data_IF_003746998796
#
_entry.id   IF_003746998796
#
_cell.length_a   1.000
_cell.length_b   1.000
_cell.length_c   1.000
_cell.angle_alpha   90.00
_cell.angle_beta   90.00
_cell.angle_gamma   90.00
#
_symmetry.space_group_name_H-M   'P 1'
#
loop_
_entity.id
_entity.type
_entity.pdbx_description
1 polymer ?
#
# COMPACT_ATOMS: atom_id res chain seq x y z
N UNK A 1 -29.19 33.11 -4.42
CA UNK A 1 -27.88 32.35 -4.74
C UNK A 1 -28.31 30.67 -5.63
N UNK A 2 -27.94 30.73 -6.76
CA UNK A 2 -28.41 29.63 -7.23
C UNK A 2 -26.96 28.84 -8.27
N UNK A 3 -26.97 27.71 -7.82
CA UNK A 3 -25.54 26.98 -8.59
C UNK A 3 -26.28 26.29 -9.74
N UNK A 4 -25.87 26.74 -11.02
CA UNK A 4 -26.24 26.23 -11.98
C UNK A 4 -25.44 25.29 -13.12
N UNK A 5 -24.32 25.93 -12.98
CA UNK A 5 -23.28 24.06 -13.16
C UNK A 5 -21.97 23.99 -12.12
N UNK A 6 -21.97 22.72 -11.76
CA UNK A 6 -20.95 22.50 -11.01
C UNK A 6 -20.34 20.56 -11.64
N UNK A 7 -18.87 20.89 -11.35
CA UNK A 7 -18.17 19.56 -11.51
C UNK A 7 -16.99 19.59 -11.03
N UNK A 8 -16.83 18.31 -10.45
CA UNK A 8 -15.57 18.69 -9.64
C UNK A 8 -14.77 17.20 -10.22
N UNK A 9 -13.66 17.41 -10.36
CA UNK A 9 -12.32 16.40 -10.84
C UNK A 9 -11.22 16.56 -9.28
N UNK A 10 -11.08 14.56 -9.12
CA UNK A 10 -10.50 14.42 -7.97
C UNK A 10 -9.12 14.57 -8.38
N UNK A 11 -7.60 14.70 -8.31
CA UNK A 11 -6.74 15.09 -8.84
C UNK A 11 -5.52 13.73 -7.65
N UNK A 12 -4.81 13.19 -8.37
CA UNK A 12 -3.83 12.54 -7.61
C UNK A 12 -3.13 12.37 -6.40
N UNK A 13 -3.37 13.30 -5.89
CA UNK A 13 -2.56 13.21 -3.91
C UNK A 13 -4.09 13.66 -3.07
N UNK A 14 -5.17 13.08 -3.77
CA UNK A 14 -6.25 13.66 -2.66
C UNK A 14 -6.33 14.78 -2.43
N UNK A 15 -6.34 15.89 -3.56
CA UNK A 15 -6.93 17.25 -3.72
C UNK A 15 -8.24 17.23 -5.02
N UNK A 16 -9.17 18.22 -4.79
CA UNK A 16 -10.51 17.94 -5.47
C UNK A 16 -10.71 19.60 -5.83
N UNK A 17 -10.84 19.46 -7.32
CA UNK A 17 -11.05 20.55 -7.24
C UNK A 17 -12.69 20.62 -8.32
N UNK A 18 -13.25 21.87 -7.57
CA UNK A 18 -14.49 22.40 -7.98
C UNK A 18 -14.63 23.22 -8.38
N UNK A 19 -15.24 23.09 -9.82
CA UNK A 19 -15.56 24.47 -10.51
C UNK A 19 -17.01 24.22 -10.87
N UNK A 20 -18.00 25.89 -10.58
CA UNK A 20 -19.26 26.01 -11.08
C UNK A 20 -19.81 27.39 -11.29
N UNK A 21 -20.92 27.79 -11.87
CA UNK A 21 -21.49 29.02 -12.12
C UNK A 21 -22.52 28.80 -10.82
N UNK A 22 -22.36 30.21 -10.54
CA UNK A 22 -23.54 30.89 -9.46
C UNK A 22 -23.79 31.63 -9.97
N UNK A 23 -25.30 31.79 -9.78
CA UNK A 23 -26.10 32.86 -10.28
C UNK A 23 -26.63 33.29 -9.02
N UNK A 24 -26.31 35.44 -8.90
CA UNK A 24 -27.00 35.72 -7.62
C UNK A 24 -27.44 37.00 -7.98
N UNK A 25 -28.91 36.67 -8.05
CA UNK A 25 -29.54 37.59 -9.25
C UNK A 25 -29.90 37.66 -10.56
N UNK A 26 -29.20 38.81 -11.53
CA UNK A 26 -28.73 38.24 -12.70
C UNK A 26 -27.89 38.18 -12.70
N UNK A 27 -26.66 38.77 -11.80
CA UNK A 27 -25.12 38.08 -11.95
C UNK A 27 -24.65 37.07 -11.78
N UNK A 28 -23.12 36.66 -13.19
CA UNK A 28 -22.67 35.40 -12.93
C UNK A 28 -21.60 35.50 -12.58
N UNK A 29 -21.16 34.80 -11.82
CA UNK A 29 -20.28 34.54 -11.10
C UNK A 29 -19.51 32.42 -11.15
N UNK A 30 -18.47 32.86 -12.38
CA UNK A 30 -17.33 31.37 -11.65
C UNK A 30 -16.59 31.23 -10.62
N UNK A 31 -16.52 30.04 -10.41
CA UNK A 31 -15.94 29.85 -8.97
C UNK A 31 -15.01 28.70 -9.10
N UNK A 32 -14.12 28.71 -8.86
CA UNK A 32 -12.76 27.62 -8.94
C UNK A 32 -12.66 27.25 -7.41
N UNK A 33 -12.62 26.25 -6.66
CA UNK A 33 -12.02 25.69 -5.56
C UNK A 33 -11.22 24.49 -5.14
N UNK A 34 -10.17 24.60 -4.53
CA UNK A 34 -9.38 23.68 -5.23
C UNK A 34 -9.42 23.31 -3.09
N UNK A 35 -9.45 21.76 -3.14
CA UNK A 35 -9.51 21.26 -2.10
C UNK A 35 -8.24 20.21 -1.77
N UNK A 36 -7.41 20.83 -0.69
CA UNK A 36 -6.37 20.26 -0.51
C UNK A 36 -6.41 19.70 1.30
N UNK A 37 -6.78 18.24 1.06
CA UNK A 37 -7.35 17.57 2.30
C UNK A 37 -8.60 17.97 2.99
N UNK A 38 -8.72 17.58 4.27
CA UNK A 38 -9.83 17.88 4.99
C UNK A 38 -10.14 19.57 5.48
N UNK A 39 -9.50 20.36 5.83
CA UNK A 39 -9.53 21.78 5.97
C UNK A 39 -8.73 22.84 5.06
N UNK A 40 -8.09 22.48 4.57
CA UNK A 40 -7.32 23.67 3.56
C UNK A 40 -8.03 23.33 2.38
N UNK A 41 -8.43 25.14 1.79
CA UNK A 41 -9.51 25.57 0.69
C UNK A 41 -8.29 26.20 0.03
N UNK A 42 -8.17 26.92 -1.55
CA UNK A 42 -7.82 27.45 -2.24
C UNK A 42 -9.06 28.11 -3.09
N UNK A 43 -9.58 28.92 -3.42
CA UNK A 43 -10.41 29.80 -4.57
C UNK A 43 -10.36 30.43 -4.98
N UNK A 44 -11.14 30.64 -5.99
CA UNK A 44 -11.09 32.03 -6.94
C UNK A 44 -12.41 32.54 -7.24
N UNK A 45 -12.74 33.68 -7.28
CA UNK A 45 -14.29 34.04 -8.00
C UNK A 45 -14.56 34.80 -8.70
N UNK A 46 -14.71 34.80 -9.69
CA UNK A 46 -15.03 36.33 -11.12
C UNK A 46 -16.64 35.99 -11.28
N UNK A 47 -15.91 37.75 -11.62
CA UNK A 47 -17.89 38.29 -11.74
C UNK A 47 -17.93 38.37 -13.37
N UNK A 48 -18.75 37.40 -14.20
CA UNK A 48 -19.40 37.42 -15.63
C UNK A 48 -19.86 38.45 -16.22
N UNK A 49 -19.59 39.41 -17.15
CA UNK A 49 -20.67 39.85 -17.35
C UNK A 49 -21.97 39.42 -18.78
N UNK A 50 -23.17 40.10 -18.83
CA UNK A 50 -24.06 39.37 -19.25
C UNK A 50 -23.39 39.09 -21.18
N UNK A 51 -22.22 39.45 -21.79
CA UNK A 51 -21.60 39.63 -22.98
C UNK A 51 -19.99 38.46 -22.67
N UNK A 52 -20.43 37.73 -21.69
CA UNK A 52 -19.25 36.45 -21.24
C UNK A 52 -17.84 37.01 -20.81
N UNK A 53 -17.44 38.64 -20.27
CA UNK A 53 -16.52 39.02 -20.09
C UNK A 53 -16.16 39.25 -19.03
N UNK A 54 -15.12 38.28 -18.86
CA UNK A 54 -14.59 38.32 -16.90
C UNK A 54 -14.83 39.71 -16.47
N UNK A 55 -15.24 40.13 -15.56
CA UNK A 55 -15.27 41.42 -15.01
C UNK A 55 -13.72 41.90 -13.64
N UNK A 56 -13.34 40.83 -13.59
CA UNK A 56 -12.58 40.74 -12.34
C UNK A 56 -12.60 39.83 -10.88
N UNK A 57 -12.72 39.50 -9.83
CA UNK A 57 -12.92 39.49 -8.90
C UNK A 57 -14.36 40.00 -8.42
N UNK A 58 -14.80 38.87 -7.50
CA UNK A 58 -16.20 39.54 -7.45
C UNK A 58 -16.66 40.33 -6.12
N UNK A 59 -15.22 41.23 -5.83
CA UNK A 59 -15.49 42.38 -5.02
C UNK A 59 -16.47 42.12 -3.56
N UNK A 60 -17.03 41.09 -3.23
CA UNK A 60 -17.36 40.59 -2.31
C UNK A 60 -16.50 40.52 -0.78
N UNK A 61 -17.05 41.07 0.15
CA UNK A 61 -15.94 40.59 1.57
C UNK A 61 -16.02 39.18 1.48
N UNK A 62 -15.21 38.14 1.95
CA UNK A 62 -15.08 37.43 2.07
C UNK A 62 -15.56 36.88 4.14
N UNK A 63 -16.75 36.45 4.09
CA UNK A 63 -16.79 35.85 5.15
C UNK A 63 -16.81 34.46 5.70
N UNK A 64 -16.68 34.22 7.19
CA UNK A 64 -16.82 32.83 7.67
C UNK A 64 -17.92 32.47 7.62
N UNK A 65 -17.81 31.13 6.75
CA UNK A 65 -18.68 30.77 6.57
C UNK A 65 -19.21 29.26 7.86
N UNK A 66 -20.13 28.13 8.03
CA UNK A 66 -20.10 27.53 9.22
C UNK A 66 -19.07 26.51 9.25
N UNK A 67 -18.13 26.59 7.82
CA UNK A 67 -17.18 25.35 8.69
C UNK A 67 -15.71 26.26 9.00
N UNK A 68 -15.73 27.60 9.12
CA UNK A 68 -14.88 29.02 10.06
C UNK A 68 -14.08 29.15 8.40
N UNK A 69 -13.99 29.04 7.13
CA UNK A 69 -13.36 28.94 6.11
C UNK A 69 -13.95 30.44 5.32
N UNK A 70 -12.62 31.34 5.27
CA UNK A 70 -12.91 32.81 4.69
C UNK A 70 -13.00 32.28 3.65
N UNK A 71 -14.32 32.82 2.82
CA UNK A 71 -14.52 32.42 1.30
C UNK A 71 -15.61 34.05 1.37
N UNK A 72 -15.89 34.61 -0.07
CA UNK A 72 -17.03 35.14 -0.76
C UNK A 72 -18.55 34.15 -0.56
N UNK A 73 -19.67 34.93 -0.55
CA UNK A 73 -20.68 33.92 -0.56
C UNK A 73 -20.86 33.12 -1.97
N UNK A 74 -20.30 33.54 -2.78
CA UNK A 74 -20.57 32.80 -4.34
C UNK A 74 -19.71 31.17 -4.23
N UNK A 75 -18.47 31.20 -3.41
CA UNK A 75 -17.68 30.32 -3.13
C UNK A 75 -18.41 29.52 -2.12
N UNK A 76 -18.88 29.94 -1.25
CA UNK A 76 -19.40 29.16 0.25
C UNK A 76 -21.04 28.54 -0.73
N UNK A 77 -21.92 29.47 -1.29
CA UNK A 77 -22.84 28.56 -2.02
C UNK A 77 -23.07 27.39 -2.98
N UNK A 78 -21.04 27.56 -3.64
CA UNK A 78 -20.63 26.14 -4.55
C UNK A 78 -20.08 25.13 -3.99
N UNK A 79 -19.33 25.21 -3.20
CA UNK A 79 -18.99 24.31 -2.26
C UNK A 79 -20.14 23.67 -1.19
N UNK A 80 -20.99 24.66 -1.02
CA UNK A 80 -22.32 23.82 -0.16
C UNK A 80 -23.09 22.69 -1.19
N UNK A 81 -23.14 23.74 -2.18
CA UNK A 81 -23.70 22.38 -3.11
C UNK A 81 -23.65 21.32 -3.63
N UNK A 82 -22.14 21.48 -3.67
CA UNK A 82 -20.70 20.12 -4.14
C UNK A 82 -21.23 19.19 -2.69
N UNK A 83 -21.06 19.53 -1.76
CA UNK A 83 -21.07 18.29 -0.20
C UNK A 83 -22.54 18.15 0.21
N UNK A 84 -23.66 18.83 -0.75
CA UNK A 84 -25.33 18.27 -0.47
C UNK A 84 -24.84 17.16 -1.97
N UNK A 85 -24.60 17.03 -2.78
CA UNK A 85 -24.53 16.32 -4.30
C UNK A 85 -23.63 15.30 -3.85
N UNK A 86 -22.16 15.03 -2.88
CA UNK A 86 -21.17 14.22 -2.43
C UNK A 86 -22.27 13.59 -1.26
N UNK A 87 -23.05 13.80 -0.08
CA UNK A 87 -24.01 13.53 0.55
C UNK A 87 -24.99 12.98 0.41
N UNK A 88 -25.32 13.42 -1.16
CA UNK A 88 -26.23 12.32 -1.72
C UNK A 88 -26.11 11.16 -2.60
N UNK A 89 -24.88 11.21 -2.98
CA UNK A 89 -24.40 10.16 -3.85
C UNK A 89 -23.56 9.49 -3.21
N UNK A 90 -23.19 9.93 -1.57
CA UNK A 90 -22.67 9.41 -0.50
C UNK A 90 -23.85 8.48 0.55
N UNK A 91 -25.15 8.21 0.21
CA UNK A 91 -26.51 7.71 0.56
C UNK A 91 -25.85 5.75 1.04
N UNK A 92 -24.47 5.88 0.86
CA UNK A 92 -23.92 4.60 1.39
C UNK A 92 -22.59 5.44 2.12
N UNK A 93 -22.69 5.52 2.90
CA UNK A 93 -20.94 5.79 3.67
C UNK A 93 -20.41 5.27 4.00
N UNK A 94 -19.98 4.44 2.81
CA UNK A 94 -19.31 3.04 2.74
C UNK A 94 -17.94 3.90 3.87
N UNK A 95 -18.36 4.18 5.02
CA UNK A 95 -17.15 4.21 6.15
C UNK A 95 -16.94 2.89 6.23
N UNK A 96 -16.06 2.13 4.76
CA UNK A 96 -15.63 0.59 4.99
C UNK A 96 -14.57 0.95 6.13
N UNK A 97 -15.15 0.49 7.43
CA UNK A 97 -14.04 -0.31 8.27
C UNK A 97 -13.04 -0.62 7.92
N UNK A 98 -11.46 -0.73 8.16
CA UNK A 98 -10.30 -1.32 7.71
C UNK A 98 -10.90 -2.72 7.32
N UNK A 99 -11.56 -3.35 8.00
CA UNK A 99 -12.13 -4.60 8.53
C UNK A 99 -12.40 -5.30 7.08
N UNK A 100 -13.58 -4.01 6.63
CA UNK A 100 -14.69 -4.49 5.38
C UNK A 100 -13.62 -3.77 4.00
N UNK A 101 -12.53 -3.27 4.28
CA UNK A 101 -11.68 -2.69 3.32
C UNK A 101 -10.81 -4.24 2.93
N UNK A 102 -10.26 -4.42 3.93
CA UNK A 102 -9.77 -5.98 3.93
C UNK A 102 -10.54 -6.86 3.07
N UNK A 103 -11.78 -7.17 4.01
CA UNK A 103 -12.92 -8.20 3.14
C UNK A 103 -13.03 -8.01 2.01
N UNK A 104 -13.45 -6.74 1.36
CA UNK A 104 -13.28 -6.82 0.09
C UNK A 104 -12.10 -6.51 -0.86
N UNK A 105 -10.95 -6.85 -0.31
CA UNK A 105 -9.67 -6.60 -1.32
C UNK A 105 -9.31 -7.80 -1.23
N UNK A 106 -9.54 -8.87 -0.12
CA UNK A 106 -9.17 -10.07 0.13
C UNK A 106 -10.50 -11.06 -0.75
N UNK A 107 -11.87 -10.71 -0.87
CA UNK A 107 -12.75 -11.29 -1.64
C UNK A 107 -12.32 -10.94 -3.15
N UNK A 108 -11.98 -9.77 -3.55
CA UNK A 108 -11.43 -9.64 -5.23
C UNK A 108 -10.05 -9.94 -5.11
N UNK A 109 -8.78 -10.58 -4.73
CA UNK A 109 -7.95 -10.83 -4.42
C UNK A 109 -8.19 -12.37 -4.88
N UNK A 110 -9.15 -13.19 -3.67
CA UNK A 110 -9.95 -14.39 -4.50
C UNK A 110 -10.23 -14.48 -5.56
N UNK A 111 -10.87 -13.55 -6.19
CA UNK A 111 -11.76 -14.11 -7.44
C UNK A 111 -10.65 -13.88 -8.43
N UNK A 112 -9.57 -12.74 -8.56
CA UNK A 112 -8.38 -12.46 -9.32
C UNK A 112 -7.85 -13.69 -9.27
N UNK A 113 -7.46 -14.35 -7.99
CA UNK A 113 -6.70 -15.27 -8.30
C UNK A 113 -7.16 -16.55 -8.52
N UNK A 114 -8.66 -16.88 -8.83
CA UNK A 114 -9.61 -17.94 -8.89
C UNK A 114 -9.61 -17.66 -10.55
N UNK A 115 -10.15 -16.38 -11.02
CA UNK A 115 -9.55 -16.33 -12.78
C UNK A 115 -8.84 -16.52 -13.20
N UNK A 116 -7.49 -15.83 -12.59
CA UNK A 116 -5.80 -15.92 -12.98
C UNK A 116 -5.04 -17.17 -12.69
N UNK A 117 -5.61 -18.26 -11.77
CA UNK A 117 -4.80 -18.91 -11.35
C UNK A 117 -5.08 -19.90 -10.93
N UNK A 118 -6.13 -20.75 -11.35
CA UNK A 118 -6.67 -22.20 -11.16
C UNK A 118 -5.34 -22.82 -12.20
N UNK A 119 -4.39 -22.49 -12.59
CA UNK A 119 -2.83 -23.43 -13.46
C UNK A 119 -2.13 -22.78 -12.08
N UNK A 120 -1.90 -21.86 -11.29
CA UNK A 120 -0.26 -21.43 -10.58
C UNK A 120 -0.87 -21.93 -9.13
N UNK A 121 -1.69 -22.71 -8.83
CA UNK A 121 -2.03 -22.75 -7.05
C UNK A 121 -1.25 -24.08 -6.57
N UNK A 122 -0.28 -23.38 -5.81
CA UNK A 122 0.87 -24.39 -5.04
C UNK A 122 1.74 -24.91 -5.61
N UNK A 123 2.23 -24.24 -6.59
CA UNK A 123 3.19 -24.37 -7.65
C UNK A 123 4.84 -23.72 -7.04
N UNK A 124 4.78 -22.44 -6.65
CA UNK A 124 5.87 -21.71 -6.67
C UNK A 124 6.42 -22.21 -5.27
N UNK A 125 7.57 -22.26 -4.68
CA UNK A 125 8.56 -22.10 -3.64
C UNK A 125 9.48 -21.19 -3.51
N UNK A 126 9.26 -21.02 -1.78
CA UNK A 126 9.99 -19.78 -1.33
C UNK A 126 10.74 -20.53 -0.38
N UNK A 127 12.13 -20.37 -0.42
CA UNK A 127 13.15 -21.43 -0.29
C UNK A 127 14.10 -20.34 1.03
N UNK A 128 14.51 -20.66 2.17
CA UNK A 128 15.03 -19.61 3.14
C UNK A 128 16.72 -20.21 2.36
N UNK A 129 17.31 -18.97 2.83
CA UNK A 129 19.02 -19.11 2.91
C UNK A 129 19.73 -18.48 4.21
N UNK A 130 19.98 -19.13 5.25
CA UNK A 130 20.13 -18.66 6.71
C UNK A 130 21.26 -18.46 6.62
N UNK A 131 22.10 -17.42 7.31
CA UNK A 131 22.90 -17.07 7.42
C UNK A 131 23.29 -16.76 8.98
N UNK A 132 24.23 -17.72 9.76
CA UNK A 132 24.32 -17.73 10.96
C UNK A 132 26.09 -16.47 11.33
N UNK A 133 26.35 -15.93 12.33
CA UNK A 133 26.78 -15.15 12.81
C UNK A 133 26.48 -15.06 14.59
N UNK A 134 27.95 -14.98 15.01
CA UNK A 134 27.92 -14.67 16.49
C UNK A 134 26.58 -14.52 17.23
N UNK A 135 26.48 -13.07 16.46
CA UNK A 135 25.17 -12.13 17.13
C UNK A 135 23.65 -11.90 16.54
N UNK A 136 23.79 -12.57 14.98
CA UNK A 136 22.59 -11.92 14.61
C UNK A 136 22.48 -14.01 13.25
N UNK A 137 21.11 -13.52 13.16
CA UNK A 137 20.61 -14.50 11.85
C UNK A 137 19.70 -13.55 11.11
N UNK A 138 20.39 -14.24 9.83
CA UNK A 138 20.25 -13.11 8.92
C UNK A 138 19.21 -14.04 7.73
N UNK A 139 18.14 -13.82 6.98
CA UNK A 139 17.53 -14.82 5.78
C UNK A 139 17.64 -14.16 4.88
N UNK A 140 17.92 -14.40 3.47
CA UNK A 140 17.77 -14.35 2.13
C UNK A 140 16.81 -15.42 1.87
N UNK A 141 16.24 -15.07 0.39
CA UNK A 141 15.36 -16.09 0.11
C UNK A 141 15.29 -16.08 -1.28
N UNK A 142 15.09 -17.02 -2.07
CA UNK A 142 15.23 -17.24 -3.69
C UNK A 142 13.68 -18.29 -3.50
N UNK A 143 13.10 -18.21 -4.79
CA UNK A 143 11.69 -18.17 -4.99
C UNK A 143 11.66 -18.76 -6.81
N UNK A 144 11.07 -20.09 -6.50
CA UNK A 144 11.05 -20.47 -8.13
C UNK A 144 10.10 -21.81 -7.82
N UNK A 145 9.89 -22.83 -9.03
CA UNK A 145 9.30 -24.01 -9.06
C UNK A 145 10.37 -25.30 -8.96
N UNK A 146 11.14 -25.41 -10.54
CA UNK A 146 12.23 -26.17 -9.94
C UNK A 146 13.66 -25.57 -10.16
N UNK A 147 13.38 -24.35 -10.41
CA UNK A 147 14.77 -23.79 -10.86
C UNK A 147 14.58 -22.50 -9.80
N UNK A 148 15.59 -22.42 -8.88
CA UNK A 148 15.44 -20.96 -7.64
C UNK A 148 15.90 -19.98 -8.10
N UNK A 149 15.44 -18.85 -8.00
CA UNK A 149 15.22 -17.26 -8.05
C UNK A 149 15.95 -16.68 -7.01
N UNK A 150 17.14 -16.09 -7.15
CA UNK A 150 17.37 -14.90 -5.88
C UNK A 150 15.97 -13.92 -5.92
N UNK A 151 14.99 -13.49 -4.29
CA UNK A 151 14.43 -12.51 -4.17
C UNK A 151 15.68 -11.37 -3.93
N UNK A 152 15.37 -10.47 -4.91
CA UNK A 152 16.51 -9.88 -4.62
C UNK A 152 16.16 -8.66 -3.40
N UNK A 153 14.71 -8.33 -3.81
CA UNK A 153 14.61 -7.10 -3.06
C UNK A 153 12.92 -7.37 -2.59
N UNK A 154 12.80 -8.07 -0.71
CA UNK A 154 11.86 -8.31 0.07
C UNK A 154 10.96 -7.16 -0.08
N UNK A 155 11.04 -5.69 0.33
CA UNK A 155 10.29 -4.55 0.05
C UNK A 155 9.52 -4.95 -0.76
N UNK A 156 9.85 -4.76 -2.63
CA UNK A 156 9.65 -5.30 -3.75
C UNK A 156 8.60 -6.70 -3.56
N UNK A 157 9.41 -7.24 -3.44
CA UNK A 157 8.46 -8.46 -2.58
C UNK A 157 6.97 -8.17 -1.98
N UNK A 158 7.18 -7.95 -0.66
CA UNK A 158 5.89 -7.65 -0.21
C UNK A 158 5.20 -6.93 -0.62
N UNK A 159 5.38 -5.54 -1.27
CA UNK A 159 4.23 -4.84 -2.42
C UNK A 159 3.56 -5.71 -3.35
N UNK A 160 4.84 -6.84 -4.11
CA UNK A 160 4.01 -7.77 -4.91
C UNK A 160 2.78 -8.37 -4.19
N UNK A 161 3.11 -9.36 -3.26
CA UNK A 161 1.95 -10.31 -2.27
C UNK A 161 0.97 -8.67 -2.06
N UNK A 162 1.35 -7.59 -1.73
CA UNK A 162 -0.06 -6.82 -1.41
C UNK A 162 -0.71 -6.39 -2.40
N UNK A 163 -0.47 -6.03 -3.84
CA UNK A 163 -0.92 -5.74 -4.69
C UNK A 163 -0.96 -6.61 -5.91
N UNK A 164 -1.00 -8.04 -5.35
CA UNK A 164 -1.18 -9.01 -6.51
C UNK A 164 -0.40 -8.95 -7.70
N UNK A 165 0.71 -8.02 -7.61
CA UNK A 165 1.27 -7.96 -9.47
C UNK A 165 2.15 -8.99 -9.89
N UNK A 166 2.06 -9.10 -11.15
CA UNK A 166 3.74 -9.75 -11.50
C UNK A 166 4.56 -9.73 -11.48
N UNK A 167 5.51 -10.39 -10.84
CA UNK A 167 6.90 -9.98 -10.98
C UNK A 167 7.58 -11.28 -12.32
N UNK A 168 8.41 -10.47 -12.65
CA UNK A 168 9.47 -11.48 -13.33
C UNK A 168 11.19 -11.56 -12.80
N UNK A 169 11.12 -13.13 -12.21
CA UNK A 169 12.53 -13.12 -12.27
C UNK A 169 13.31 -13.88 -13.03
N UNK A 170 14.41 -13.10 -13.46
CA UNK A 170 15.32 -13.63 -14.90
C UNK A 170 14.07 -13.55 -15.78
N UNK A 171 14.95 -14.63 -17.19
CA UNK A 171 14.13 -14.83 -17.91
C UNK A 171 13.34 -15.44 -18.11
N UNK A 172 13.10 -16.74 -16.92
CA UNK A 172 12.18 -18.01 -17.48
C UNK A 172 11.15 -18.01 -15.93
N UNK A 173 11.13 -17.07 -14.75
CA UNK A 173 9.84 -17.21 -13.88
C UNK A 173 9.61 -15.77 -13.95
N UNK A 174 8.23 -16.20 -14.48
CA UNK A 174 7.09 -14.65 -14.20
C UNK A 174 5.93 -15.18 -13.52
N UNK A 175 5.00 -14.82 -12.48
CA UNK A 175 3.99 -14.97 -11.50
C UNK A 175 3.37 -14.01 -10.87
N UNK A 176 2.00 -14.28 -10.74
CA UNK A 176 1.39 -13.25 -9.75
C UNK A 176 1.31 -13.68 -8.18
N UNK A 177 2.36 -12.52 -7.47
CA UNK A 177 2.55 -12.80 -6.16
C UNK A 177 1.05 -12.74 -5.41
N UNK A 178 1.05 -14.02 -4.87
CA UNK A 178 -0.75 -14.27 -4.42
C UNK A 178 0.10 -15.66 -2.87
N UNK A 179 -0.95 -15.40 -1.81
CA UNK A 179 -0.48 -16.69 -1.50
C UNK A 179 -0.82 -17.68 -1.93
N UNK A 180 -2.27 -17.90 -2.56
CA UNK A 180 -1.95 -19.74 -3.45
C UNK A 180 -1.11 -19.64 -3.91
N UNK A 181 -0.33 -18.62 -5.28
CA UNK A 181 0.57 -19.27 -5.44
C UNK A 181 1.68 -20.12 -5.39
N UNK A 182 1.61 -19.98 -3.72
CA UNK A 182 2.84 -20.86 -2.82
C UNK A 182 2.37 -21.55 -2.02
N UNK A 183 2.85 -22.95 -2.06
CA UNK A 183 2.93 -24.05 -0.79
C UNK A 183 2.99 -23.62 0.42
N UNK A 184 1.94 -24.45 1.08
CA UNK A 184 1.74 -24.52 2.10
C UNK A 184 2.86 -23.86 3.65
N UNK A 185 3.86 -24.78 3.08
CA UNK A 185 5.13 -23.88 4.03
C UNK A 185 5.66 -22.81 3.43
N UNK A 186 5.55 -22.26 2.18
CA UNK A 186 5.92 -21.20 1.42
C UNK A 186 5.48 -20.16 1.79
N UNK A 187 3.95 -20.00 2.30
CA UNK A 187 2.75 -19.18 2.78
C UNK A 187 3.01 -18.37 3.93
N UNK A 188 3.78 -19.53 5.14
CA UNK A 188 3.91 -18.90 6.09
C UNK A 188 5.21 -18.31 6.15
N UNK A 189 5.94 -18.65 5.52
CA UNK A 189 7.39 -17.74 4.95
C UNK A 189 7.02 -16.28 4.46
N UNK A 190 6.38 -16.22 3.57
CA UNK A 190 6.12 -15.14 2.90
C UNK A 190 5.32 -14.30 3.37
N UNK A 191 4.57 -14.70 4.43
CA UNK A 191 3.96 -13.70 5.41
C UNK A 191 4.53 -13.36 6.60
N UNK A 192 5.75 -13.86 7.00
CA UNK A 192 6.93 -13.79 7.90
C UNK A 192 7.47 -12.30 7.16
N UNK A 193 7.52 -12.53 5.80
CA UNK A 193 8.96 -11.28 5.11
C UNK A 193 7.85 -10.41 5.20
N UNK A 194 6.71 -10.07 5.21
CA UNK A 194 5.33 -9.61 4.86
C UNK A 194 5.12 -8.42 6.25
N UNK A 195 4.89 -9.12 6.86
CA UNK A 195 5.40 -8.63 8.89
C UNK A 195 6.54 -7.91 8.60
N UNK A 196 7.51 -8.59 8.25
CA UNK A 196 9.27 -7.76 8.85
C UNK A 196 9.33 -6.77 7.96
N UNK A 197 8.52 -6.77 6.90
CA UNK A 197 9.21 -5.99 5.97
C UNK A 197 8.07 -4.36 6.43
N UNK A 198 6.84 -5.11 6.53
CA UNK A 198 5.99 -3.87 7.50
C UNK A 198 6.66 -3.01 8.91
N UNK A 199 6.94 -3.96 9.77
CA UNK A 199 7.78 -3.16 11.14
C UNK A 199 9.35 -2.62 10.33
N UNK A 200 9.41 -2.79 9.34
CA UNK A 200 10.77 -1.86 8.73
C UNK A 200 10.50 -0.69 8.10
N UNK A 201 9.27 -0.67 7.14
CA UNK A 201 8.82 0.33 7.21
C UNK A 201 8.10 1.38 7.97
N UNK A 202 7.42 1.32 8.87
CA UNK A 202 7.16 2.01 10.38
C UNK A 202 8.04 2.38 11.02
N UNK A 203 9.43 1.59 11.68
CA UNK A 203 10.82 2.41 11.80
C UNK A 203 11.38 3.01 11.37
N UNK A 204 11.17 3.28 9.77
CA UNK A 204 11.72 3.88 8.70
C UNK A 204 10.93 5.38 8.71
N UNK A 205 9.73 4.86 8.82
CA UNK A 205 8.84 6.23 8.80
C UNK A 205 9.02 7.49 10.15
N UNK A 206 9.72 6.78 11.17
CA UNK A 206 8.65 6.97 12.34
C UNK A 206 10.52 8.18 12.97
N UNK A 207 11.43 7.60 11.99
CA UNK A 207 12.94 8.55 11.78
C UNK A 207 12.87 9.82 10.86
N UNK A 208 11.52 10.18 10.37
CA UNK A 208 11.50 11.75 9.53
C UNK A 208 12.66 11.73 8.01
N UNK A 209 13.18 10.61 7.80
CA UNK A 209 14.65 10.35 6.78
C UNK A 209 13.54 10.26 5.60
N UNK A 210 12.66 10.52 5.30
CA UNK A 210 11.58 10.26 3.61
C UNK A 210 10.86 11.15 3.54
N UNK A 211 11.41 11.49 2.15
CA UNK A 211 11.60 11.61 0.61
C UNK A 211 10.25 10.78 0.64
N UNK A 212 9.27 11.11 0.40
CA UNK A 212 7.97 10.11 -0.05
C UNK A 212 8.55 9.12 -1.30
N UNK A 213 9.89 9.08 -1.94
CA UNK A 213 10.00 8.82 -3.66
C UNK A 213 10.73 7.53 -3.69
N UNK A 214 11.28 7.09 -2.96
CA UNK A 214 11.67 5.64 -2.72
C UNK A 214 11.97 4.74 -1.14
N UNK A 215 11.05 3.51 -1.16
CA UNK A 215 10.93 2.28 -0.22
C UNK A 215 12.28 1.92 -0.26
N UNK A 216 13.69 2.09 1.03
CA UNK A 216 15.04 1.48 0.41
C UNK A 216 14.83 -0.20 0.31
N UNK A 217 15.59 -0.93 -0.63
CA UNK A 217 15.74 -2.17 -0.54
C UNK A 217 16.15 -3.03 0.16
N UNK A 218 15.20 -4.21 0.85
CA UNK A 218 15.74 -4.89 1.79
C UNK A 218 16.30 -6.23 0.97
N UNK A 219 17.79 -6.91 1.05
CA UNK A 219 17.92 -8.02 0.36
C UNK A 219 18.27 -9.18 1.42
N UNK A 220 17.91 -8.90 2.51
CA UNK A 220 17.46 -10.27 3.72
C UNK A 220 17.10 -9.56 5.06
N UNK A 221 16.35 -10.42 5.69
CA UNK A 221 15.94 -10.46 7.12
C UNK A 221 16.80 -10.49 7.76
N UNK A 222 17.20 -9.47 9.14
CA UNK A 222 17.97 -10.08 10.37
C UNK A 222 16.66 -9.81 11.08
N UNK A 223 17.14 -10.90 11.52
CA UNK A 223 16.19 -11.52 13.30
C UNK A 223 16.20 -11.26 14.28
N UNK A 224 15.75 -10.25 14.93
CA UNK A 224 15.78 -10.36 16.52
C UNK A 224 15.58 -11.72 16.98
N UNK A 225 14.76 -11.61 18.57
CA UNK A 225 15.05 -12.79 19.35
C UNK A 225 13.16 -13.49 18.92
N UNK A 226 12.40 -12.76 18.92
CA UNK A 226 10.82 -12.78 18.37
C UNK A 226 11.22 -13.37 16.95
N UNK A 227 11.56 -12.81 16.20
CA UNK A 227 11.63 -13.30 15.00
C UNK A 227 12.26 -14.27 14.52
N UNK A 228 13.48 -14.31 15.07
CA UNK A 228 13.70 -16.47 15.10
C UNK A 228 13.09 -17.49 16.07
N UNK A 229 12.28 -17.19 16.52
CA UNK A 229 11.52 -18.07 17.38
C UNK A 229 10.19 -18.33 16.55
N UNK A 230 9.96 -17.23 15.86
CA UNK A 230 8.56 -17.49 15.08
C UNK A 230 9.17 -18.04 13.44
N UNK A 231 10.70 -17.65 12.83
CA UNK A 231 11.00 -18.67 11.81
C UNK A 231 11.55 -19.46 11.91
N UNK A 232 11.73 -20.16 13.37
CA UNK A 232 12.93 -21.72 13.41
C UNK A 232 11.11 -22.21 13.37
N UNK A 233 9.80 -21.85 14.53
CA UNK A 233 8.76 -22.18 14.36
C UNK A 233 8.19 -22.91 13.15
N UNK A 234 8.43 -22.03 11.95
CA UNK A 234 7.78 -22.42 10.80
C UNK A 234 8.72 -23.17 9.78
N UNK A 235 9.82 -23.50 10.31
CA UNK A 235 10.87 -24.05 9.61
C UNK A 235 10.99 -25.78 10.52
N UNK A 236 10.34 -25.94 11.49
CA UNK A 236 10.11 -27.15 12.16
C UNK A 236 9.91 -28.33 11.41
N UNK A 237 11.32 -29.01 11.87
CA UNK A 237 11.37 -30.54 11.10
C UNK A 237 12.04 -30.43 9.57
N UNK A 238 12.26 -29.46 8.79
CA UNK A 238 12.45 -28.80 8.06
C UNK A 238 13.84 -28.80 7.78
N UNK A 239 14.54 -28.89 6.43
CA UNK A 239 15.95 -28.95 6.08
C UNK A 239 16.45 -27.50 5.52
N UNK A 240 17.12 -27.18 5.82
CA UNK A 240 17.49 -25.26 5.13
C UNK A 240 18.92 -25.51 4.85
N UNK A 241 19.33 -24.82 4.06
CA UNK A 241 20.28 -24.25 3.98
C UNK A 241 21.22 -23.23 4.32
N UNK A 242 22.14 -23.46 5.35
CA UNK A 242 23.13 -22.55 6.37
C UNK A 242 24.43 -22.01 5.35
N UNK A 243 24.13 -20.55 5.55
CA UNK A 243 26.16 -20.02 4.69
C UNK A 243 26.60 -19.72 5.98
N UNK A 244 27.67 -20.27 6.52
CA UNK A 244 28.50 -19.99 7.66
C UNK A 244 29.54 -18.00 7.22
N UNK A 245 29.60 -17.68 8.34
CA UNK A 245 30.73 -16.66 7.47
C UNK A 245 31.85 -16.49 6.77
N UNK A 246 32.11 -17.82 6.81
CA UNK A 246 33.18 -18.14 5.73
C UNK A 246 32.86 -18.57 4.52
N UNK A 247 31.28 -18.42 4.28
CA UNK A 247 30.35 -18.48 2.79
C UNK A 247 30.28 -20.11 2.27
N UNK A 248 30.91 -21.08 3.68
CA UNK A 248 30.62 -22.21 3.35
C UNK A 248 29.08 -23.01 3.96
N UNK A 249 28.29 -23.36 2.53
CA UNK A 249 27.06 -24.25 2.50
C UNK A 249 26.92 -25.27 3.40
N UNK A 250 26.18 -25.27 4.46
CA UNK A 250 25.87 -26.60 5.43
C UNK A 250 24.02 -26.83 5.25
N UNK A 251 23.80 -28.07 5.25
CA UNK A 251 21.96 -28.11 5.25
C UNK A 251 22.13 -28.27 7.08
N UNK A 252 21.25 -27.62 7.27
CA UNK A 252 20.76 -27.38 8.82
C UNK A 252 19.31 -27.73 8.92
N UNK A 253 19.55 -29.28 9.67
CA UNK A 253 17.40 -29.51 9.96
C UNK A 253 17.14 -28.76 11.50
N UNK A 254 16.40 -28.08 10.97
CA UNK A 254 15.70 -27.47 12.54
C UNK A 254 14.63 -28.33 13.44
N UNK A 255 14.95 -28.27 14.56
CA UNK A 255 14.20 -29.58 15.10
C UNK A 255 13.51 -28.87 16.65
N UNK A 256 12.05 -28.30 17.02
CA UNK A 256 11.88 -28.23 18.43
C UNK A 256 12.23 -28.87 19.56
N UNK A 257 13.28 -28.62 20.16
CA UNK A 257 13.14 -29.36 21.00
C UNK A 257 12.97 -28.19 22.66
N UNK A 258 11.91 -29.04 23.33
CA UNK A 258 11.52 -28.25 24.39
C UNK A 258 12.57 -27.81 25.64
N UNK A 259 12.32 -26.01 25.61
CA UNK A 259 11.52 -24.95 24.80
C UNK A 259 12.28 -24.53 23.85
N UNK A 260 13.65 -24.86 23.43
CA UNK A 260 14.20 -24.44 22.47
C UNK A 260 14.16 -24.80 21.29
N UNK A 261 14.65 -24.42 19.92
CA UNK A 261 14.51 -24.62 18.84
C UNK A 261 16.34 -25.33 18.36
N UNK A 262 16.29 -26.21 18.63
CA UNK A 262 18.28 -27.16 18.14
C UNK A 262 18.54 -27.10 16.34
N UNK A 263 19.08 -26.71 16.05
CA UNK A 263 19.85 -26.73 14.83
C UNK A 263 20.59 -28.00 14.35
N UNK A 264 20.61 -28.78 14.08
CA UNK A 264 21.80 -30.15 13.83
C UNK A 264 22.42 -29.79 12.62
N UNK A 265 23.59 -30.33 12.78
CA UNK A 265 24.41 -30.28 11.06
C UNK A 265 24.70 -30.75 10.60
N UNK A 266 24.30 -31.63 9.53
CA UNK A 266 24.39 -32.81 9.10
C UNK A 266 26.02 -32.78 8.65
N UNK A 267 26.97 -33.14 9.15
CA UNK A 267 28.36 -33.44 8.29
C UNK A 267 27.98 -34.44 7.49
N UNK A 268 28.23 -33.95 6.08
CA UNK A 268 28.38 -34.69 4.59
C UNK A 268 29.52 -35.43 5.16
N UNK A 269 29.83 -36.80 4.91
CA UNK A 269 30.80 -37.61 4.80
C UNK A 269 31.49 -37.14 3.47
#
# INVERSE_FOLDING_TARGET
MEVTELTAEAFWKGETEIRGTVMDGEDEYRVRILRKGSQNFDYSCSHISKTGRNLGFCGVSCTQGPDGIPMCPHAHALLAEWLRRESRESKHPVSTSQKVRFMVREYTNREVSRIMGASEEGHYRLIPIVTISRDQVRVRFTVGREKQYPVKDLTAFAKAMETMSLVQYGKGLAFHHSLQAFDEESRALALLIMERVGFFREQYRGNGRFSMEAEPALKELILGKAGRERFFAIMDGQTIECEDYRKKKRMLTVKRENPTFTAVVKKEG
#
